data_IF_235633977680
#
_entry.id   IF_235633977680
#
_cell.length_a   1.000
_cell.length_b   1.000
_cell.length_c   1.000
_cell.angle_alpha   90.00
_cell.angle_beta   90.00
_cell.angle_gamma   90.00
#
_symmetry.space_group_name_H-M   'P 1'
#
loop_
_entity.id
_entity.type
_entity.pdbx_description
1 polymer ?
#
# COMPACT_ATOMS: atom_id res chain seq x y z
N UNK A 1 34.28 -20.93 18.07
CA UNK A 1 33.92 -19.79 17.41
C UNK A 1 33.02 -19.30 18.47
N UNK A 2 33.03 -18.07 18.77
CA UNK A 2 32.38 -17.09 19.38
C UNK A 2 31.12 -16.83 18.25
N UNK A 3 30.10 -16.19 19.22
CA UNK A 3 28.73 -16.15 18.32
C UNK A 3 28.95 -14.83 17.26
N UNK A 4 30.06 -13.98 17.69
CA UNK A 4 30.37 -12.62 16.70
C UNK A 4 31.21 -13.58 15.65
N UNK A 5 31.59 -14.32 15.91
CA UNK A 5 32.62 -14.70 14.28
C UNK A 5 31.59 -15.28 13.57
N UNK A 6 30.11 -15.92 14.09
CA UNK A 6 29.41 -16.35 12.79
C UNK A 6 28.79 -15.10 11.84
N UNK A 7 28.73 -13.95 12.66
CA UNK A 7 28.09 -12.50 12.07
C UNK A 7 29.06 -12.54 11.09
N UNK A 8 30.49 -11.88 11.29
CA UNK A 8 31.34 -11.25 10.54
C UNK A 8 31.69 -12.23 9.18
N UNK A 9 31.88 -13.33 9.41
CA UNK A 9 32.11 -13.96 8.42
C UNK A 9 31.62 -15.00 7.88
N UNK A 10 30.52 -15.27 7.99
CA UNK A 10 29.30 -15.54 7.38
C UNK A 10 28.87 -15.47 5.99
N UNK A 11 29.70 -15.94 4.62
CA UNK A 11 29.32 -15.79 3.72
C UNK A 11 27.37 -15.82 2.97
N UNK A 12 26.98 -16.57 4.23
CA UNK A 12 25.85 -16.65 4.28
C UNK A 12 24.72 -15.69 4.63
N UNK A 13 25.70 -14.64 6.05
CA UNK A 13 25.05 -13.59 6.22
C UNK A 13 24.97 -12.15 5.62
N UNK A 14 26.55 -12.00 4.59
CA UNK A 14 26.38 -11.63 3.49
C UNK A 14 25.34 -11.77 2.23
N UNK A 15 25.95 -12.29 2.25
CA UNK A 15 24.76 -13.31 1.17
C UNK A 15 22.80 -12.33 1.02
N UNK A 16 22.42 -12.69 2.49
CA UNK A 16 21.29 -12.49 2.58
C UNK A 16 20.63 -10.78 3.15
N UNK A 17 22.14 -10.38 3.85
CA UNK A 17 22.13 -8.90 3.80
C UNK A 17 21.63 -8.25 2.07
N UNK A 18 22.30 -9.06 1.23
CA UNK A 18 22.99 -8.29 -0.07
C UNK A 18 21.45 -8.36 -0.70
N UNK A 19 20.87 -9.90 -0.48
CA UNK A 19 19.47 -10.04 -1.16
C UNK A 19 18.26 -9.02 -0.61
N UNK A 20 18.69 -8.53 0.86
CA UNK A 20 17.47 -7.78 1.53
C UNK A 20 18.14 -6.62 1.17
N UNK A 21 18.87 -5.75 0.61
CA UNK A 21 19.41 -4.61 0.41
C UNK A 21 18.40 -4.82 -1.20
N UNK A 22 18.99 -5.60 -1.96
CA UNK A 22 18.69 -5.89 -3.47
C UNK A 22 16.24 -5.89 -3.59
N UNK A 23 16.14 -6.58 -2.49
CA UNK A 23 14.61 -6.88 -2.25
C UNK A 23 13.77 -5.44 -1.89
N UNK A 24 14.67 -5.15 -0.63
CA UNK A 24 13.95 -3.67 -0.42
C UNK A 24 14.11 -2.50 -1.48
N UNK A 25 14.91 -2.80 -2.71
CA UNK A 25 15.22 -1.79 -3.07
C UNK A 25 14.66 -1.66 -4.84
N UNK A 26 13.77 -2.97 -4.56
CA UNK A 26 12.68 -3.38 -5.98
C UNK A 26 11.65 -3.31 -5.08
N UNK A 27 11.40 -3.73 -3.98
CA UNK A 27 9.95 -2.79 -3.13
C UNK A 27 10.27 -1.34 -3.51
N UNK A 28 10.92 -0.72 -3.49
CA UNK A 28 10.95 1.29 -3.76
C UNK A 28 10.53 1.09 -5.22
N UNK A 29 10.84 0.10 -6.03
CA UNK A 29 10.04 0.59 -7.32
C UNK A 29 8.60 0.57 -7.30
N UNK A 30 7.99 0.22 -6.50
CA UNK A 30 6.28 -0.43 -6.39
C UNK A 30 6.10 1.10 -6.17
N UNK A 31 4.78 1.75 -7.21
CA UNK A 31 4.05 3.07 -7.08
C UNK A 31 3.51 3.16 -5.26
N UNK A 32 3.77 3.81 -4.48
CA UNK A 32 2.92 4.03 -3.46
C UNK A 32 1.97 5.72 -3.98
N UNK A 33 0.91 5.38 -3.97
CA UNK A 33 -0.08 6.32 -4.31
C UNK A 33 0.38 7.64 -3.16
N UNK A 34 0.85 8.41 -3.62
CA UNK A 34 1.30 9.17 -2.32
C UNK A 34 0.47 10.34 -1.53
N UNK A 35 -0.58 10.91 -2.00
CA UNK A 35 -1.34 11.75 -2.17
C UNK A 35 -2.56 11.72 -0.93
N UNK A 36 -2.86 10.55 -0.82
CA UNK A 36 -4.15 9.91 0.05
C UNK A 36 -3.52 8.55 0.85
N UNK A 37 -2.48 8.48 1.43
CA UNK A 37 -2.19 7.58 1.95
C UNK A 37 -2.45 7.86 3.77
N UNK A 38 -3.66 6.67 4.46
CA UNK A 38 -3.66 7.08 5.90
C UNK A 38 -2.40 6.90 6.75
N UNK A 39 -2.17 6.78 7.92
CA UNK A 39 -1.09 6.59 8.88
C UNK A 39 -1.49 5.36 9.00
N UNK A 40 -1.99 4.26 8.91
CA UNK A 40 -2.47 2.94 8.82
C UNK A 40 -1.48 2.58 7.52
N UNK A 41 -1.67 3.46 6.25
CA UNK A 41 -1.25 2.63 5.19
C UNK A 41 0.20 3.06 5.13
N UNK A 42 0.95 4.17 5.37
CA UNK A 42 1.81 4.23 5.35
C UNK A 42 2.87 3.39 6.77
N UNK A 43 2.08 2.91 7.70
CA UNK A 43 2.92 1.72 8.64
C UNK A 43 2.30 0.24 7.89
N UNK A 44 1.43 0.07 7.01
CA UNK A 44 1.40 -0.91 5.85
C UNK A 44 3.21 -0.96 4.86
N UNK A 45 3.16 -0.02 4.54
CA UNK A 45 4.03 0.04 3.45
C UNK A 45 5.12 0.14 3.50
N UNK A 46 5.67 0.50 5.69
CA UNK A 46 6.71 0.13 6.35
C UNK A 46 7.27 -1.20 6.41
N UNK A 47 6.19 -2.04 6.53
CA UNK A 47 6.20 -3.44 6.73
C UNK A 47 6.57 -3.92 5.88
N UNK A 48 5.82 -3.82 4.22
CA UNK A 48 6.11 -4.57 3.07
C UNK A 48 7.61 -5.05 2.66
N UNK A 49 8.74 -3.99 3.59
CA UNK A 49 9.95 -4.66 2.96
C UNK A 49 10.26 -6.24 4.28
N UNK A 50 9.47 -6.56 5.16
CA UNK A 50 9.49 -7.10 6.10
C UNK A 50 8.76 -8.52 5.31
N UNK A 51 8.01 -8.11 4.78
CA UNK A 51 6.96 -9.41 3.72
C UNK A 51 8.11 -10.35 3.39
N UNK A 52 8.70 -9.68 2.05
CA UNK A 52 9.84 -10.26 0.96
C UNK A 52 10.51 -10.73 2.54
N UNK A 53 11.42 -9.98 2.97
CA UNK A 53 12.46 -10.42 4.02
C UNK A 53 12.15 -11.31 4.83
N UNK A 54 10.55 -11.52 5.00
CA UNK A 54 10.53 -12.94 6.07
C UNK A 54 10.62 -14.28 5.61
N UNK A 55 10.84 -14.58 4.38
CA UNK A 55 11.34 -15.78 3.89
C UNK A 55 12.75 -16.40 3.72
N UNK A 56 13.54 -15.26 4.35
CA UNK A 56 15.05 -14.80 4.61
C UNK A 56 15.04 -15.17 5.93
N UNK A 57 14.32 -14.38 6.56
CA UNK A 57 14.69 -14.80 8.12
C UNK A 57 14.07 -16.10 8.62
N UNK A 58 12.83 -16.65 8.23
CA UNK A 58 12.64 -18.08 8.60
C UNK A 58 13.77 -19.00 8.21
N UNK A 59 14.34 -18.78 6.93
CA UNK A 59 15.12 -19.78 6.32
C UNK A 59 16.42 -19.53 6.79
N UNK A 60 17.00 -18.46 7.26
CA UNK A 60 18.34 -18.43 8.08
C UNK A 60 17.42 -18.83 9.67
N UNK A 61 16.75 -18.64 10.13
CA UNK A 61 16.44 -19.04 11.98
C UNK A 61 16.03 -20.88 11.05
N UNK A 62 15.77 -21.03 10.39
CA UNK A 62 15.82 -22.85 10.24
C UNK A 62 17.17 -23.35 10.19
N UNK A 63 18.36 -22.20 9.54
CA UNK A 63 19.26 -23.21 9.02
C UNK A 63 20.02 -23.14 10.31
N UNK A 64 20.21 -22.23 10.68
CA UNK A 64 20.63 -21.80 12.38
C UNK A 64 20.31 -22.87 13.69
N UNK A 65 19.09 -23.14 13.25
CA UNK A 65 18.60 -24.41 13.94
C UNK A 65 18.66 -25.61 13.83
N UNK A 66 18.87 -25.96 12.80
CA UNK A 66 19.25 -27.04 12.19
C UNK A 66 20.96 -27.68 12.26
N UNK A 67 21.77 -26.44 12.35
CA UNK A 67 23.30 -26.61 12.33
C UNK A 67 23.96 -26.40 13.78
N UNK A 68 23.44 -25.21 14.56
CA UNK A 68 24.09 -25.16 15.76
C UNK A 68 23.09 -25.07 16.82
N UNK A 69 21.35 -24.95 16.78
CA UNK A 69 20.52 -24.62 17.70
C UNK A 69 20.87 -26.29 18.83
N UNK A 70 20.53 -27.14 18.37
CA UNK A 70 20.06 -28.73 19.03
C UNK A 70 21.58 -28.73 20.07
N UNK A 71 22.86 -28.59 19.37
CA UNK A 71 23.97 -28.81 20.09
C UNK A 71 24.29 -27.61 21.15
N UNK A 72 23.73 -26.31 20.88
CA UNK A 72 23.78 -25.22 21.80
C UNK A 72 22.83 -25.37 22.84
N UNK A 73 21.38 -26.16 22.46
CA UNK A 73 20.45 -25.40 23.33
C UNK A 73 20.46 -27.22 24.48
N UNK A 74 21.02 -28.17 24.35
CA UNK A 74 21.27 -29.50 25.03
C UNK A 74 22.58 -28.78 26.02
N UNK A 75 23.22 -28.32 25.80
CA UNK A 75 24.42 -27.86 26.79
C UNK A 75 24.15 -27.05 28.34
N UNK A 76 22.49 -26.34 27.62
CA UNK A 76 22.45 -25.68 28.78
C UNK A 76 21.29 -25.87 29.81
N UNK A 77 21.00 -25.75 30.53
CA UNK A 77 19.81 -26.44 31.91
C UNK A 77 19.91 -25.37 32.51
N UNK A 78 17.85 -25.20 33.11
CA UNK A 78 17.06 -24.16 33.48
C UNK A 78 16.43 -22.88 32.50
N UNK A 79 15.09 -22.78 32.65
CA UNK A 79 14.66 -21.74 31.76
C UNK A 79 14.85 -20.80 30.94
N UNK A 80 15.65 -19.96 32.26
CA UNK A 80 16.09 -18.63 31.57
C UNK A 80 17.50 -18.77 30.47
N UNK A 81 18.00 -19.73 31.25
CA UNK A 81 19.03 -19.68 30.01
C UNK A 81 19.01 -20.47 28.74
N UNK A 82 18.28 -21.16 28.66
CA UNK A 82 17.79 -21.87 27.43
C UNK A 82 16.67 -20.80 27.11
N UNK A 83 16.35 -19.91 26.99
CA UNK A 83 15.78 -18.65 26.75
C UNK A 83 16.53 -17.78 26.39
N UNK A 84 17.72 -17.44 26.88
CA UNK A 84 18.62 -16.54 26.83
C UNK A 84 19.70 -16.62 25.46
N UNK A 85 19.73 -18.49 25.53
CA UNK A 85 20.24 -18.67 24.12
C UNK A 85 19.17 -19.07 22.93
N UNK A 86 18.58 -18.98 23.24
CA UNK A 86 17.34 -18.98 21.97
C UNK A 86 17.20 -17.50 21.62
N UNK A 87 17.59 -16.46 22.06
CA UNK A 87 17.46 -15.26 22.31
C UNK A 87 18.84 -14.92 21.16
N UNK A 88 19.78 -15.57 21.70
CA UNK A 88 20.85 -15.03 20.67
C UNK A 88 21.11 -15.90 19.60
N UNK A 89 20.49 -17.06 19.38
CA UNK A 89 20.09 -17.89 18.19
C UNK A 89 19.26 -16.97 17.39
N UNK A 90 18.87 -16.30 18.16
CA UNK A 90 17.17 -15.43 17.18
C UNK A 90 17.84 -14.02 16.68
N UNK A 91 18.95 -13.20 17.94
CA UNK A 91 19.49 -12.06 17.39
C UNK A 91 19.69 -11.50 16.28
N UNK A 92 20.47 -12.65 15.42
CA UNK A 92 20.94 -12.33 13.80
C UNK A 92 19.48 -12.14 12.90
N UNK A 93 18.49 -12.78 13.12
CA UNK A 93 17.64 -12.53 12.17
C UNK A 93 16.60 -11.41 12.74
N UNK A 94 16.72 -11.08 13.64
CA UNK A 94 15.46 -10.07 14.46
C UNK A 94 16.37 -8.76 13.97
N UNK A 95 18.21 -8.52 14.38
CA UNK A 95 18.57 -7.50 13.88
C UNK A 95 17.97 -6.93 12.49
N UNK A 96 18.13 -8.29 11.53
CA UNK A 96 17.77 -8.05 10.42
C UNK A 96 16.90 -7.74 9.63
N UNK A 97 15.57 -8.37 10.49
CA UNK A 97 14.25 -7.91 9.93
C UNK A 97 13.91 -6.37 10.70
N UNK A 98 14.56 -5.74 12.00
CA UNK A 98 14.51 -4.63 12.43
C UNK A 98 14.78 -3.68 11.52
N UNK A 99 16.30 -4.01 10.90
CA UNK A 99 16.88 -3.00 10.22
C UNK A 99 15.96 -2.83 8.96
N UNK A 100 15.25 -3.83 8.00
CA UNK A 100 14.64 -3.87 7.03
C UNK A 100 12.97 -3.07 7.67
N UNK A 101 12.45 -3.32 8.54
CA UNK A 101 11.28 -2.44 8.78
C UNK A 101 11.80 -0.48 8.96
N UNK A 102 13.09 -0.31 9.92
CA UNK A 102 13.72 1.05 9.62
C UNK A 102 13.95 1.35 8.48
N UNK A 103 14.69 0.79 7.31
CA UNK A 103 14.69 0.94 5.88
C UNK A 103 13.69 1.23 5.01
N UNK A 104 12.29 0.41 5.15
CA UNK A 104 10.90 0.45 4.81
C UNK A 104 10.32 1.62 5.34
N UNK A 105 10.69 2.23 6.59
CA UNK A 105 10.02 3.49 7.29
C UNK A 105 10.60 4.67 6.76
N UNK A 106 12.00 4.85 6.72
CA UNK A 106 12.92 5.37 6.21
C UNK A 106 12.63 5.86 4.85
N UNK A 107 12.46 4.99 3.91
CA UNK A 107 11.84 5.35 2.74
C UNK A 107 10.35 5.99 2.49
N UNK A 108 9.67 5.16 2.90
CA UNK A 108 8.08 6.01 3.35
C UNK A 108 8.60 7.27 3.46
N UNK A 109 8.76 7.66 4.66
CA UNK A 109 9.63 9.31 4.66
C UNK A 109 9.92 9.92 4.51
N UNK A 110 10.63 9.67 3.44
CA UNK A 110 11.77 10.49 2.10
C UNK A 110 10.63 10.49 1.11
N UNK A 111 9.25 9.03 0.59
CA UNK A 111 8.85 9.65 -0.57
C UNK A 111 7.40 10.50 0.06
N UNK A 112 7.26 10.63 1.66
CA UNK A 112 6.09 11.49 1.76
C UNK A 112 6.73 12.80 2.06
N UNK A 113 7.84 12.63 2.06
CA UNK A 113 8.47 14.23 2.53
C UNK A 113 8.34 14.69 4.15
N UNK A 114 7.47 13.59 4.86
CA UNK A 114 7.26 13.56 6.43
C UNK A 114 7.42 12.98 7.65
N UNK A 115 7.86 13.29 8.68
CA UNK A 115 7.90 11.60 9.79
C UNK A 115 6.44 11.65 10.32
N UNK A 116 6.15 10.43 10.22
CA UNK A 116 4.74 9.82 10.76
C UNK A 116 5.13 8.84 12.13
N UNK A 117 4.51 8.62 13.28
CA UNK A 117 3.79 7.77 14.32
C UNK A 117 3.58 6.60 13.32
N UNK A 118 4.08 5.33 13.40
CA UNK A 118 3.55 4.12 12.67
C UNK A 118 2.37 4.49 13.50
N UNK A 119 1.06 3.45 13.71
CA UNK A 119 -0.18 2.78 13.93
C UNK A 119 0.54 1.41 14.61
N UNK A 120 0.20 1.74 15.96
CA UNK A 120 0.71 1.21 17.31
C UNK A 120 -0.34 -0.73 17.07
N UNK A 121 -1.24 -0.61 16.23
CA UNK A 121 -2.08 -1.80 15.84
C UNK A 121 -1.03 -3.13 14.62
N UNK A 122 -0.64 -2.09 13.68
CA UNK A 122 0.04 -2.39 12.40
C UNK A 122 1.44 -2.87 13.03
N UNK A 123 2.28 -1.83 13.87
CA UNK A 123 3.88 -2.26 14.18
C UNK A 123 3.70 -3.65 15.32
N UNK A 124 2.39 -3.81 15.91
CA UNK A 124 2.31 -4.68 17.03
C UNK A 124 2.54 -6.13 16.18
N UNK A 125 1.25 -5.89 15.24
CA UNK A 125 1.33 -6.67 14.40
C UNK A 125 2.95 -7.43 13.04
N UNK A 126 3.65 -6.38 13.14
CA UNK A 126 4.81 -6.11 12.21
C UNK A 126 6.02 -7.08 13.65
N UNK A 127 5.93 -7.24 14.38
CA UNK A 127 6.84 -7.39 15.89
C UNK A 127 5.88 -8.86 15.62
N UNK A 128 5.00 -9.58 15.91
CA UNK A 128 4.73 -10.61 15.58
C UNK A 128 4.27 -11.68 14.96
N UNK A 129 5.02 -10.92 13.39
CA UNK A 129 5.05 -11.32 11.95
C UNK A 129 6.75 -11.77 12.18
N UNK A 130 7.70 -11.00 12.40
CA UNK A 130 9.40 -11.67 12.40
C UNK A 130 8.98 -12.18 13.62
N UNK A 131 8.46 -12.18 14.63
CA UNK A 131 8.68 -13.28 15.62
C UNK A 131 8.48 -14.61 15.15
N UNK A 132 7.06 -14.69 14.58
CA UNK A 132 6.73 -15.47 14.24
C UNK A 132 7.55 -16.54 12.82
N UNK A 133 7.99 -15.97 12.74
CA UNK A 133 8.63 -16.45 11.07
C UNK A 133 10.13 -16.96 11.76
N UNK A 134 10.67 -15.95 12.88
CA UNK A 134 11.96 -16.53 13.68
C UNK A 134 11.77 -17.73 14.31
N UNK A 135 11.09 -17.11 15.18
CA UNK A 135 10.64 -18.58 15.93
C UNK A 135 10.07 -19.89 15.54
N UNK A 136 9.18 -19.71 14.53
CA UNK A 136 8.61 -21.10 13.27
C UNK A 136 10.30 -21.46 12.70
N UNK A 137 10.59 -20.74 12.06
CA UNK A 137 11.91 -21.29 11.35
C UNK A 137 12.97 -22.00 12.07
N UNK A 138 13.11 -21.33 13.19
CA UNK A 138 14.24 -22.20 14.20
C UNK A 138 13.77 -23.14 14.63
N UNK A 139 11.79 -23.39 14.85
CA UNK A 139 11.45 -24.51 15.43
C UNK A 139 11.75 -25.49 14.34
N UNK A 140 11.27 -25.33 13.03
CA UNK A 140 12.04 -26.49 11.69
C UNK A 140 13.19 -26.66 12.05
N UNK A 141 13.95 -25.87 11.88
CA UNK A 141 15.53 -26.28 12.51
C UNK A 141 15.79 -26.70 13.24
N UNK A 142 15.36 -27.18 14.14
CA UNK A 142 15.57 -27.78 15.51
C UNK A 142 14.76 -29.67 15.73
N UNK A 143 13.73 -29.24 15.00
CA UNK A 143 12.61 -30.77 14.48
C UNK A 143 13.58 -31.40 13.36
N UNK A 144 13.74 -30.92 12.26
CA UNK A 144 14.18 -31.61 11.20
C UNK A 144 15.49 -31.66 10.81
N UNK A 145 15.91 -32.38 9.63
CA UNK A 145 17.07 -32.31 8.86
C UNK A 145 17.59 -31.09 8.23
N UNK A 146 18.63 -30.10 7.94
CA UNK A 146 19.43 -28.85 7.77
C UNK A 146 18.50 -28.69 6.30
N UNK A 147 18.67 -29.62 5.53
CA UNK A 147 18.40 -29.34 3.85
C UNK A 147 16.66 -29.43 3.95
N UNK A 148 15.94 -30.17 4.93
CA UNK A 148 14.93 -30.54 5.09
C UNK A 148 13.49 -29.19 5.42
N UNK A 149 14.60 -28.59 6.73
CA UNK A 149 14.07 -27.49 7.39
C UNK A 149 14.11 -26.03 6.47
N UNK A 150 15.24 -26.25 5.76
CA UNK A 150 15.55 -24.99 4.85
C UNK A 150 14.05 -24.84 3.87
N UNK A 151 13.88 -26.01 2.77
CA UNK A 151 13.16 -26.50 2.40
C UNK A 151 11.76 -26.50 2.75
N UNK A 152 11.36 -26.64 3.97
CA UNK A 152 10.05 -26.55 4.77
C UNK A 152 10.20 -25.28 4.25
N UNK A 153 11.39 -24.42 5.23
CA UNK A 153 10.69 -23.11 5.69
C UNK A 153 10.50 -22.30 4.28
N UNK A 154 10.88 -22.71 2.72
CA UNK A 154 10.63 -21.91 1.98
C UNK A 154 9.50 -22.00 1.37
N UNK A 155 8.99 -23.30 1.15
CA UNK A 155 7.42 -23.98 0.87
C UNK A 155 6.37 -23.14 2.12
N UNK A 156 6.83 -23.01 3.19
CA UNK A 156 5.81 -22.77 4.09
C UNK A 156 5.65 -20.87 4.07
N UNK A 157 6.81 -20.43 4.35
CA UNK A 157 6.88 -19.19 4.18
C UNK A 157 6.42 -18.44 2.80
N UNK A 158 7.07 -18.62 1.56
CA UNK A 158 7.06 -18.24 0.67
C UNK A 158 5.74 -18.92 -0.18
N UNK A 159 5.22 -20.19 0.19
CA UNK A 159 4.06 -20.88 -0.57
C UNK A 159 2.87 -20.01 -0.04
N UNK A 160 2.30 -19.67 1.07
CA UNK A 160 1.74 -18.48 1.31
C UNK A 160 1.75 -17.26 0.64
N UNK A 161 3.14 -16.29 -0.16
CA UNK A 161 2.97 -15.48 -0.86
C UNK A 161 2.76 -15.95 -2.31
N UNK A 162 3.28 -17.15 -2.73
CA UNK A 162 3.07 -17.62 -3.93
C UNK A 162 1.88 -17.98 -4.08
N UNK A 163 1.32 -18.66 -3.31
CA UNK A 163 -0.52 -19.50 -3.36
C UNK A 163 -1.36 -18.09 -3.13
N UNK A 164 -1.29 -16.99 -3.03
CA UNK A 164 -1.86 -15.81 -2.92
C UNK A 164 -1.81 -14.98 -4.53
N UNK A 165 -0.82 -15.39 -5.46
CA UNK A 165 -0.63 -15.51 -6.98
C UNK A 165 -1.56 -15.96 -7.95
N UNK A 166 -1.67 -17.66 -7.28
CA UNK A 166 -2.51 -18.56 -8.11
C UNK A 166 -3.83 -19.14 -7.66
N UNK A 167 -4.18 -19.00 -6.38
CA UNK A 167 -5.40 -19.14 -5.75
C UNK A 167 -6.00 -18.15 -4.87
N UNK A 168 -7.24 -17.45 -5.30
CA UNK A 168 -7.47 -16.41 -4.66
C UNK A 168 -8.66 -17.08 -3.12
N UNK A 169 -8.24 -17.19 -2.40
CA UNK A 169 -8.93 -18.08 -0.79
C UNK A 169 -8.52 -16.59 -0.09
N UNK A 170 -9.86 -16.21 0.68
CA UNK A 170 -10.01 -15.14 1.59
C UNK A 170 -9.09 -15.02 2.85
N UNK A 171 -8.54 -16.01 3.04
CA UNK A 171 -7.47 -15.84 3.45
C UNK A 171 -5.80 -15.23 3.14
N UNK A 172 -5.70 -15.52 1.88
CA UNK A 172 -4.66 -15.64 1.21
C UNK A 172 -4.38 -13.96 0.92
N UNK A 173 -5.92 -13.52 0.47
CA UNK A 173 -6.88 -12.29 -0.44
C UNK A 173 -6.01 -11.62 0.81
N UNK A 174 -6.43 -12.01 2.00
CA UNK A 174 -6.68 -10.52 3.56
C UNK A 174 -5.12 -10.77 3.56
N UNK A 175 -4.33 -11.27 3.22
CA UNK A 175 -2.92 -11.46 3.87
C UNK A 175 -2.00 -10.45 2.89
N UNK A 176 -2.31 -10.54 1.22
CA UNK A 176 -1.66 -9.75 0.25
C UNK A 176 -2.52 -8.56 0.52
N UNK A 177 -3.84 -8.48 0.92
CA UNK A 177 -4.49 -6.94 0.63
C UNK A 177 -3.93 -6.21 1.76
N UNK A 178 -3.47 -6.85 2.92
CA UNK A 178 -3.06 -5.82 3.93
C UNK A 178 -1.76 -5.13 3.51
N UNK A 179 -1.40 -5.58 2.38
CA UNK A 179 -0.06 -5.00 1.98
C UNK A 179 -0.39 -3.75 0.67
N UNK A 180 -1.60 -3.80 -0.01
CA UNK A 180 -2.51 -3.47 -0.82
C UNK A 180 -3.28 -1.90 0.21
N UNK A 181 -3.50 -2.61 1.00
CA UNK A 181 -3.56 -1.27 1.99
C UNK A 181 -2.67 -0.18 2.64
N UNK A 182 -3.67 1.35 2.80
CA UNK A 182 -4.47 1.82 2.76
C UNK A 182 -4.69 3.24 1.95
N UNK A 183 -5.66 3.62 1.75
CA UNK A 183 -5.42 5.14 1.74
C UNK A 183 -6.38 5.71 2.77
N UNK A 184 -6.67 7.00 2.81
CA UNK A 184 -7.36 7.80 3.77
C UNK A 184 -8.98 7.49 3.80
N UNK A 185 -9.26 6.80 2.51
CA UNK A 185 -10.63 6.42 2.29
C UNK A 185 -10.68 5.07 2.75
N UNK A 186 -10.27 4.68 3.75
CA UNK A 186 -9.82 2.96 3.88
C UNK A 186 -9.04 2.35 4.66
N UNK A 187 -9.57 1.71 6.04
CA UNK A 187 -8.79 1.42 7.26
C UNK A 187 -8.56 -0.32 6.99
N UNK A 188 -7.37 -0.72 7.30
CA UNK A 188 -7.57 -2.05 6.77
C UNK A 188 -8.63 -2.84 7.83
N UNK A 189 -9.16 -4.00 7.66
CA UNK A 189 -10.20 -5.06 8.16
C UNK A 189 -9.49 -5.02 9.18
N UNK A 190 -10.22 -5.16 10.68
CA UNK A 190 -9.59 -4.97 11.90
C UNK A 190 -9.75 -7.41 12.11
N UNK A 191 -10.90 -7.57 11.50
CA UNK A 191 -11.03 -9.33 11.40
C UNK A 191 -9.71 -9.85 10.73
N UNK A 192 -8.95 -8.71 9.47
CA UNK A 192 -8.40 -9.71 8.60
C UNK A 192 -6.38 -9.24 9.58
N UNK A 193 -6.82 -8.85 10.15
CA UNK A 193 -5.46 -8.20 11.23
C UNK A 193 -5.44 -9.02 11.98
N UNK A 194 -6.49 -9.72 12.62
CA UNK A 194 -6.61 -10.55 14.09
C UNK A 194 -6.23 -12.09 13.30
N UNK A 195 -6.72 -12.40 12.07
CA UNK A 195 -6.85 -13.20 11.65
C UNK A 195 -5.02 -13.80 11.23
N UNK A 196 -4.53 -13.03 10.50
CA UNK A 196 -2.63 -12.52 10.34
C UNK A 196 -2.19 -13.09 11.54
N UNK A 197 -2.48 -12.23 13.00
CA UNK A 197 -1.80 -12.50 14.22
C UNK A 197 -1.99 -13.65 14.70
N UNK A 198 -3.04 -13.99 14.75
CA UNK A 198 -3.30 -15.77 15.04
C UNK A 198 -2.39 -16.92 14.43
N UNK A 199 -2.37 -16.47 13.21
CA UNK A 199 -1.54 -17.41 12.11
C UNK A 199 0.31 -17.43 12.60
N UNK A 200 0.71 -16.19 12.76
CA UNK A 200 2.15 -15.91 13.53
C UNK A 200 2.37 -16.42 14.44
N UNK A 201 1.20 -15.78 15.74
CA UNK A 201 0.99 -16.56 16.95
C UNK A 201 1.59 -18.40 16.83
N UNK A 202 1.04 -18.64 15.81
CA UNK A 202 1.02 -20.40 15.93
C UNK A 202 2.30 -20.73 15.60
N UNK A 203 3.02 -19.53 14.34
CA UNK A 203 4.41 -20.17 13.70
C UNK A 203 5.16 -19.99 15.34
N UNK A 204 4.96 -19.00 15.86
CA UNK A 204 5.82 -18.61 17.09
C UNK A 204 5.81 -19.57 18.18
N UNK A 205 4.93 -20.02 18.28
CA UNK A 205 4.04 -21.10 19.28
C UNK A 205 5.19 -22.37 18.83
N UNK A 206 5.26 -23.05 17.60
CA UNK A 206 5.38 -24.14 17.24
C UNK A 206 7.14 -23.92 17.76
N UNK A 207 7.54 -22.59 17.03
CA UNK A 207 9.34 -22.36 17.46
C UNK A 207 9.48 -22.49 19.50
N UNK A 208 8.78 -22.09 20.05
CA UNK A 208 8.62 -22.06 21.39
C UNK A 208 8.75 -23.44 21.72
N UNK A 209 8.01 -24.35 21.15
CA UNK A 209 7.65 -25.62 21.30
C UNK A 209 8.45 -26.68 20.96
N UNK A 210 9.00 -26.53 19.91
CA UNK A 210 10.32 -27.18 19.25
C UNK A 210 11.65 -27.01 20.65
N UNK A 211 11.91 -25.54 20.83
CA UNK A 211 12.89 -25.68 21.86
C UNK A 211 12.75 -25.76 23.26
N UNK A 212 11.60 -25.88 23.69
CA UNK A 212 11.07 -26.67 25.12
C UNK A 212 11.46 -28.49 24.36
N UNK A 213 10.82 -28.68 23.59
CA UNK A 213 10.97 -30.38 23.67
C UNK A 213 12.73 -30.87 23.19
N UNK A 214 13.37 -29.81 22.56
CA UNK A 214 14.40 -30.28 22.04
C UNK A 214 15.68 -29.95 23.90
N UNK A 215 15.40 -28.69 24.29
CA UNK A 215 16.36 -28.37 25.21
C UNK A 215 16.22 -29.05 26.33
N UNK A 216 14.85 -29.68 27.00
CA UNK A 216 14.93 -30.43 28.15
C UNK A 216 15.05 -32.19 27.73
N UNK A 217 15.49 -32.54 28.87
CA UNK A 217 16.23 -33.77 29.19
C UNK A 217 14.60 -34.67 29.31
N UNK A 218 13.73 -33.94 28.89
CA UNK A 218 11.91 -34.48 29.19
C UNK A 218 11.96 -35.63 28.99
N UNK A 219 11.52 -36.57 29.97
CA UNK A 219 10.71 -38.32 29.76
C UNK A 219 9.51 -38.08 28.68
N UNK A 220 9.75 -39.60 27.92
CA UNK A 220 9.08 -39.47 26.76
C UNK A 220 7.47 -39.26 26.81
N UNK A 221 6.75 -39.37 28.02
CA UNK A 221 5.40 -38.87 28.33
C UNK A 221 5.31 -37.52 28.19
N UNK A 222 5.75 -36.55 29.24
CA UNK A 222 6.13 -35.50 29.06
C UNK A 222 6.19 -34.50 27.47
N UNK A 223 7.32 -35.66 26.33
CA UNK A 223 7.75 -35.01 25.25
C UNK A 223 5.61 -35.23 24.81
N UNK A 224 5.42 -36.11 24.70
CA UNK A 224 4.62 -36.55 24.00
C UNK A 224 3.26 -35.35 24.60
N UNK A 225 3.26 -34.92 25.81
CA UNK A 225 2.06 -34.28 26.07
C UNK A 225 2.18 -33.05 25.76
N UNK A 226 3.44 -32.37 25.94
CA UNK A 226 3.66 -31.06 25.27
C UNK A 226 3.76 -30.81 23.45
N UNK A 227 3.82 -31.89 22.77
CA UNK A 227 3.71 -31.76 21.52
C UNK A 227 1.98 -32.31 21.26
N UNK A 228 0.96 -32.82 21.98
CA UNK A 228 -0.19 -32.93 21.95
C UNK A 228 -0.92 -31.56 22.16
N UNK A 229 -0.33 -30.98 23.64
CA UNK A 229 -0.89 -29.52 23.51
C UNK A 229 -0.26 -28.63 22.78
N UNK A 230 0.90 -28.92 22.01
CA UNK A 230 1.07 -27.53 21.23
C UNK A 230 0.97 -27.90 19.78
N UNK A 231 0.36 -28.98 19.21
CA UNK A 231 -0.50 -29.45 18.02
C UNK A 231 -1.59 -28.78 17.92
N UNK A 232 -2.19 -28.97 19.33
CA UNK A 232 -3.58 -28.48 19.65
C UNK A 232 -3.93 -26.85 19.64
N UNK A 233 -2.86 -26.31 20.09
CA UNK A 233 -2.44 -24.82 19.99
C UNK A 233 -2.43 -24.43 18.97
N UNK A 234 -1.40 -25.15 18.06
CA UNK A 234 -1.18 -24.89 17.00
C UNK A 234 -2.50 -25.06 15.97
N UNK A 235 -2.80 -25.92 15.96
CA UNK A 235 -4.48 -26.26 15.33
C UNK A 235 -5.55 -25.19 15.62
N UNK A 236 -5.62 -24.64 17.06
CA UNK A 236 -6.48 -23.50 17.32
C UNK A 236 -5.89 -22.27 16.84
N UNK A 237 -4.65 -22.04 16.65
CA UNK A 237 -4.51 -20.18 16.25
C UNK A 237 -5.07 -20.54 14.99
N UNK A 238 -4.40 -21.32 14.38
CA UNK A 238 -4.44 -21.37 12.75
C UNK A 238 -6.28 -21.61 12.21
N UNK A 239 -7.05 -22.25 12.94
CA UNK A 239 -7.96 -22.90 12.84
C UNK A 239 -9.18 -21.29 12.92
N UNK A 240 -8.46 -20.75 14.28
CA UNK A 240 -9.21 -19.58 14.44
C UNK A 240 -8.59 -18.44 13.26
N UNK A 241 -7.06 -18.32 13.13
CA UNK A 241 -7.24 -17.65 11.83
C UNK A 241 -7.53 -17.63 10.90
N UNK A 242 -7.58 -18.72 10.31
CA UNK A 242 -8.84 -19.57 9.06
C UNK A 242 -10.38 -18.89 9.44
N UNK A 243 -10.89 -19.46 10.23
CA UNK A 243 -12.21 -19.18 10.47
C UNK A 243 -12.33 -17.41 10.49
N UNK A 244 -11.94 -16.62 11.25
CA UNK A 244 -11.85 -15.43 10.65
C UNK A 244 -11.13 -14.95 9.77
N UNK A 245 -10.04 -14.86 8.92
CA UNK A 245 -10.13 -14.95 7.60
C UNK A 245 -11.79 -15.09 7.00
N UNK A 246 -12.50 -16.22 6.81
CA UNK A 246 -13.53 -16.81 6.61
C UNK A 246 -14.67 -15.65 6.36
N UNK A 247 -14.45 -15.43 8.25
CA UNK A 247 -15.62 -14.10 8.21
C UNK A 247 -15.28 -12.86 7.55
N UNK A 248 -14.63 -12.84 7.61
CA UNK A 248 -13.65 -11.37 6.87
C UNK A 248 -14.11 -11.36 5.10
N UNK A 249 -14.68 -12.60 4.73
CA UNK A 249 -14.64 -12.78 3.12
C UNK A 249 -13.62 -12.26 2.38
N UNK A 250 -13.64 -11.90 1.42
CA UNK A 250 -12.72 -10.85 0.63
C UNK A 250 -12.87 -9.68 0.66
N UNK A 251 -13.69 -8.83 1.43
CA UNK A 251 -13.49 -7.14 2.50
C UNK A 251 -11.99 -7.17 3.22
N UNK A 252 -10.72 -6.92 2.14
CA UNK A 252 -9.59 -6.92 2.95
C UNK A 252 -9.65 -5.61 3.68
N UNK A 253 -10.37 -4.23 2.80
CA UNK A 253 -10.77 -2.75 3.78
C UNK A 253 -11.66 -2.45 4.10
N UNK A 254 -12.19 -2.16 5.25
CA UNK A 254 -13.23 -1.40 5.49
C UNK A 254 -13.15 0.53 4.98
N UNK A 255 -14.23 0.88 4.21
CA UNK A 255 -14.79 2.00 3.55
C UNK A 255 -14.85 2.92 4.79
N UNK A 256 -14.19 4.13 5.18
CA UNK A 256 -14.30 5.04 6.24
C UNK A 256 -15.20 5.88 5.21
N UNK A 257 -15.61 6.04 4.65
CA UNK A 257 -16.60 7.04 3.49
C UNK A 257 -17.49 7.75 4.41
N UNK A 258 -18.28 6.82 5.86
CA UNK A 258 -19.25 6.80 6.13
C UNK A 258 -19.17 7.53 7.37
N UNK A 259 -17.46 7.62 7.84
CA UNK A 259 -17.28 8.94 9.01
C UNK A 259 -17.05 9.87 8.32
N UNK A 260 -17.51 10.41 7.20
CA UNK A 260 -17.30 11.94 6.43
C UNK A 260 -18.60 12.59 6.94
N UNK A 261 -17.53 13.95 7.49
CA UNK A 261 -18.67 15.28 7.88
C UNK A 261 -18.92 16.13 6.62
N UNK A 262 -20.59 15.67 5.99
CA UNK A 262 -20.75 17.21 5.20
C UNK A 262 -21.31 18.51 5.70
N UNK A 263 -21.15 19.15 4.50
CA UNK A 263 -21.78 20.68 5.13
C UNK A 263 -22.47 20.84 3.71
N UNK A 264 -23.56 21.51 3.98
CA UNK A 264 -24.50 22.35 2.93
C UNK A 264 -24.73 23.96 3.66
N UNK A 265 -23.67 24.69 2.68
CA UNK A 265 -23.35 26.10 3.08
C UNK A 265 -24.15 26.52 2.19
N UNK A 266 -25.03 26.58 1.43
CA UNK A 266 -26.62 27.21 0.65
C UNK A 266 -25.57 27.70 -0.46
N UNK A 267 -25.00 27.08 -1.24
CA UNK A 267 -24.46 27.49 -2.48
C UNK A 267 -24.66 26.35 -3.75
N UNK A 268 -25.51 25.57 -3.56
CA UNK A 268 -26.02 24.39 -4.11
C UNK A 268 -24.29 23.31 -4.21
N UNK A 269 -23.90 23.64 -3.99
CA UNK A 269 -22.69 22.32 -3.53
C UNK A 269 -23.00 21.55 -1.72
N UNK A 270 -22.48 20.55 -1.31
CA UNK A 270 -22.42 19.38 -0.15
C UNK A 270 -20.91 19.58 -0.25
N UNK A 271 -20.52 19.96 0.83
CA UNK A 271 -18.99 19.82 0.99
C UNK A 271 -18.83 18.46 2.19
N UNK A 272 -17.84 17.54 1.48
CA UNK A 272 -17.85 16.66 2.31
C UNK A 272 -16.39 16.34 3.03
N UNK A 273 -15.90 16.12 3.79
CA UNK A 273 -14.87 16.35 4.20
C UNK A 273 -14.67 15.21 5.47
N UNK A 274 -12.89 14.92 6.13
CA UNK A 274 -12.60 14.26 7.36
C UNK A 274 -12.94 15.02 8.02
N UNK A 275 -13.03 14.02 9.56
CA UNK A 275 -13.19 15.16 10.70
C UNK A 275 -11.86 15.80 11.18
N UNK A 276 -11.02 15.52 10.94
CA UNK A 276 -9.82 16.19 11.30
C UNK A 276 -9.77 18.03 10.22
N UNK A 277 -10.33 17.64 9.12
CA UNK A 277 -10.67 18.84 8.17
C UNK A 277 -11.68 19.17 8.81
N UNK A 278 -12.50 18.94 9.23
CA UNK A 278 -13.99 19.64 9.87
C UNK A 278 -13.79 20.88 10.65
N UNK A 279 -12.65 20.48 11.75
CA UNK A 279 -11.84 21.35 12.61
C UNK A 279 -11.55 22.84 11.98
N UNK A 280 -11.28 22.81 11.09
CA UNK A 280 -10.54 23.59 9.96
C UNK A 280 -11.65 24.00 9.15
N UNK A 281 -12.74 24.28 8.79
CA UNK A 281 -14.33 24.17 7.98
C UNK A 281 -14.58 25.59 8.13
N UNK A 282 -14.85 26.33 9.27
CA UNK A 282 -15.14 27.24 9.37
C UNK A 282 -14.21 28.68 9.27
N UNK A 283 -12.33 27.95 8.76
CA UNK A 283 -11.78 28.96 8.45
C UNK A 283 -11.64 29.10 6.94
N UNK A 284 -11.88 27.77 6.48
CA UNK A 284 -11.77 27.59 4.94
C UNK A 284 -12.92 27.81 4.11
N UNK A 285 -13.85 27.68 4.81
CA UNK A 285 -15.29 27.88 4.28
C UNK A 285 -15.69 28.86 3.03
N UNK A 286 -15.39 30.00 3.70
CA UNK A 286 -15.36 31.36 3.08
C UNK A 286 -14.57 31.35 1.43
N UNK A 287 -13.22 30.79 1.65
CA UNK A 287 -12.06 30.79 0.48
C UNK A 287 -12.82 29.24 -0.75
N UNK A 288 -13.07 28.38 -0.20
CA UNK A 288 -13.65 27.06 -0.60
C UNK A 288 -14.65 27.90 -1.54
N UNK A 289 -15.98 27.87 -1.11
CA UNK A 289 -17.19 28.95 -1.76
C UNK A 289 -16.87 29.85 -2.69
N UNK A 290 -16.04 30.71 -2.38
CA UNK A 290 -15.73 31.62 -3.28
C UNK A 290 -14.75 30.99 -4.36
N UNK A 291 -13.77 30.38 -4.17
CA UNK A 291 -12.93 29.47 -5.18
C UNK A 291 -13.68 28.47 -6.39
N UNK A 292 -15.11 28.03 -5.93
CA UNK A 292 -15.95 27.23 -6.65
C UNK A 292 -16.96 28.32 -7.66
N UNK A 293 -17.54 29.00 -6.46
CA UNK A 293 -18.43 29.96 -7.37
C UNK A 293 -17.60 30.81 -8.68
N UNK A 294 -16.37 31.28 -8.28
CA UNK A 294 -15.20 32.24 -9.34
C UNK A 294 -15.30 31.13 -10.28
N UNK A 295 -15.02 29.62 -10.01
CA UNK A 295 -14.47 29.12 -11.34
C UNK A 295 -15.85 28.89 -12.15
N UNK A 296 -17.02 28.44 -11.36
CA UNK A 296 -18.21 28.25 -12.29
C UNK A 296 -18.95 29.98 -13.21
N UNK A 297 -18.19 30.57 -12.62
CA UNK A 297 -18.58 32.36 -13.08
C UNK A 297 -17.97 32.16 -14.35
N UNK A 298 -16.53 31.92 -14.28
CA UNK A 298 -15.58 31.88 -15.33
C UNK A 298 -15.68 31.25 -16.72
N UNK A 299 -16.81 30.41 -16.04
CA UNK A 299 -16.67 28.89 -17.30
C UNK A 299 -17.91 29.15 -17.33
N UNK A 300 -18.99 29.40 -17.06
CA UNK A 300 -20.64 28.92 -17.11
C UNK A 300 -20.42 27.40 -17.44
N UNK A 301 -19.72 26.52 -16.58
CA UNK A 301 -20.06 25.51 -15.84
C UNK A 301 -20.01 25.20 -14.06
N UNK A 302 -21.63 24.65 -14.11
CA UNK A 302 -21.77 24.41 -12.94
C UNK A 302 -20.85 23.08 -12.37
N UNK A 303 -20.25 22.95 -11.21
CA UNK A 303 -19.50 21.84 -10.47
C UNK A 303 -20.43 20.76 -9.92
N UNK A 304 -19.85 19.63 -9.58
CA UNK A 304 -20.77 18.35 -9.00
C UNK A 304 -21.13 19.21 -8.13
N UNK A 305 -22.28 18.43 -7.45
CA UNK A 305 -22.98 19.00 -6.41
C UNK A 305 -22.43 18.55 -5.26
N UNK A 306 -21.92 17.28 -5.13
CA UNK A 306 -20.76 16.99 -4.21
C UNK A 306 -19.38 17.19 -4.36
N UNK A 307 -18.44 17.87 -3.39
CA UNK A 307 -17.23 18.21 -3.74
C UNK A 307 -16.31 17.57 -2.16
N UNK A 308 -15.55 16.25 -2.37
CA UNK A 308 -15.56 15.49 -1.08
C UNK A 308 -13.87 15.70 -1.26
N UNK A 309 -13.45 15.83 0.00
CA UNK A 309 -11.77 14.96 0.21
C UNK A 309 -11.59 13.82 0.19
N UNK A 310 -12.65 13.10 -0.44
CA UNK A 310 -12.73 11.12 -0.37
C UNK A 310 -13.01 10.83 -1.89
N UNK A 311 -11.57 10.43 -2.09
CA UNK A 311 -11.61 10.04 -3.75
C UNK A 311 -12.91 8.74 -3.44
N UNK A 312 -13.07 7.60 -3.10
CA UNK A 312 -14.08 6.94 -2.83
C UNK A 312 -15.40 7.39 -2.83
N UNK A 313 -15.71 8.32 -1.93
CA UNK A 313 -17.00 9.11 -2.11
C UNK A 313 -17.53 10.06 -3.38
N UNK A 314 -16.51 10.45 -3.81
CA UNK A 314 -16.50 11.29 -5.14
C UNK A 314 -16.76 10.29 -6.38
N UNK A 315 -16.28 9.04 -6.48
CA UNK A 315 -16.29 7.79 -7.34
C UNK A 315 -17.50 7.68 -7.03
N UNK A 316 -18.11 7.42 -5.86
CA UNK A 316 -19.49 6.91 -5.76
C UNK A 316 -20.82 7.48 -6.14
N UNK A 317 -20.30 8.93 -5.90
CA UNK A 317 -21.37 10.15 -6.23
C UNK A 317 -21.19 10.52 -6.87
N UNK A 318 -20.74 10.10 -8.51
CA UNK A 318 -19.90 11.34 -9.26
C UNK A 318 -19.74 12.55 -9.09
N UNK A 319 -19.03 12.97 -7.53
CA UNK A 319 -18.28 13.88 -7.21
C UNK A 319 -17.33 14.44 -7.91
N UNK A 320 -16.70 15.22 -6.97
CA UNK A 320 -15.54 16.08 -7.48
C UNK A 320 -14.78 16.15 -5.90
N UNK A 321 -13.13 15.46 -6.58
CA UNK A 321 -12.56 15.03 -5.21
C UNK A 321 -11.66 16.16 -4.90
N UNK A 322 -11.31 17.32 -3.69
CA UNK A 322 -10.87 18.15 -3.56
C UNK A 322 -9.96 18.12 -2.46
N UNK A 323 -8.88 18.49 -2.25
CA UNK A 323 -7.72 18.36 -1.14
C UNK A 323 -7.69 19.58 -0.25
N UNK A 324 -8.98 19.01 1.11
CA UNK A 324 -9.16 20.75 1.69
C UNK A 324 -7.91 20.61 2.25
N UNK A 325 -6.66 20.22 2.58
CA UNK A 325 -5.55 21.02 3.16
C UNK A 325 -5.13 22.42 2.97
N UNK A 326 -4.78 23.33 4.18
CA UNK A 326 -4.25 24.44 4.32
C UNK A 326 -4.57 25.16 2.73
N UNK A 327 -5.75 25.89 2.81
CA UNK A 327 -6.02 26.64 1.32
C UNK A 327 -5.97 27.50 1.48
N UNK A 328 -4.81 28.24 1.51
CA UNK A 328 -4.19 29.53 1.55
C UNK A 328 -5.15 30.99 0.84
N UNK A 329 -6.05 30.76 -0.35
CA UNK A 329 -6.32 31.65 -0.93
C UNK A 329 -7.89 30.99 -1.88
N UNK A 330 -8.88 31.66 -2.12
CA UNK A 330 -9.81 31.41 -3.57
C UNK A 330 -9.31 31.14 -4.55
N UNK A 331 -7.97 31.74 -4.96
CA UNK A 331 -7.32 31.40 -5.98
C UNK A 331 -6.69 30.37 -6.48
N UNK A 332 -6.59 29.82 -5.34
CA UNK A 332 -5.97 28.14 -4.93
C UNK A 332 -6.85 27.67 -5.33
N UNK A 333 -8.26 27.19 -4.65
CA UNK A 333 -8.63 26.26 -4.51
C UNK A 333 -9.83 26.37 -6.14
N UNK A 334 -9.83 27.77 -6.79
CA UNK A 334 -10.29 27.68 -8.57
C UNK A 334 -9.02 27.04 -9.25
N UNK A 335 -7.82 26.95 -8.81
CA UNK A 335 -6.57 26.63 -9.81
C UNK A 335 -6.44 25.01 -9.88
N UNK A 336 -7.08 24.48 -8.37
CA UNK A 336 -6.90 22.57 -8.05
C UNK A 336 -8.09 22.61 -8.93
N UNK A 337 -9.79 23.12 -8.97
CA UNK A 337 -10.56 22.30 -9.45
C UNK A 337 -10.29 22.54 -10.79
N UNK A 338 -10.09 23.80 -11.61
CA UNK A 338 -9.71 23.23 -12.80
C UNK A 338 -8.59 22.39 -13.66
N UNK A 339 -7.83 21.97 -12.48
CA UNK A 339 -6.73 21.08 -12.41
C UNK A 339 -7.53 19.73 -12.71
N UNK A 340 -8.02 19.78 -11.79
CA UNK A 340 -9.33 18.25 -11.72
C UNK A 340 -9.85 17.99 -12.70
N UNK A 341 -10.68 19.10 -12.91
CA UNK A 341 -11.24 19.01 -14.73
C UNK A 341 -10.39 18.94 -15.92
N UNK A 342 -9.21 18.91 -15.82
CA UNK A 342 -8.66 18.98 -17.05
C UNK A 342 -7.99 17.30 -16.96
N UNK A 343 -8.72 16.58 -17.16
CA UNK A 343 -8.84 15.12 -17.26
C UNK A 343 -7.70 14.56 -19.01
N UNK A 344 -6.96 13.42 -18.48
CA UNK A 344 -6.02 13.33 -19.70
C UNK A 344 -6.06 11.81 -20.18
N UNK A 345 -5.56 11.44 -20.68
CA UNK A 345 -5.98 10.13 -21.47
C UNK A 345 -4.90 9.19 -20.51
N UNK A 346 -5.67 8.16 -20.51
CA UNK A 346 -4.97 6.96 -19.95
C UNK A 346 -4.09 5.85 -20.67
N UNK A 347 -3.13 5.52 -20.23
CA UNK A 347 -2.12 4.87 -21.14
C UNK A 347 -2.83 3.45 -21.67
N UNK A 348 -4.47 2.63 -21.31
CA UNK A 348 -4.42 2.13 -21.77
C UNK A 348 -5.33 2.32 -23.27
N UNK A 349 -5.92 3.61 -22.93
CA UNK A 349 -6.71 4.43 -23.96
C UNK A 349 -5.61 4.66 -25.24
N UNK A 350 -4.05 5.53 -24.91
CA UNK A 350 -3.07 5.71 -26.02
C UNK A 350 -2.79 4.50 -26.28
N UNK A 351 -2.46 3.05 -25.72
CA UNK A 351 -2.75 2.08 -26.16
C UNK A 351 -3.35 1.82 -27.37
N UNK A 352 -5.23 1.77 -26.69
CA UNK A 352 -5.70 1.25 -27.77
C UNK A 352 -5.72 2.31 -29.65
N UNK A 353 -6.12 3.27 -29.18
CA UNK A 353 -5.51 4.06 -30.07
C UNK A 353 -4.21 3.96 -31.04
N UNK A 354 -3.24 2.95 -30.63
CA UNK A 354 -2.63 2.40 -31.16
C UNK A 354 -2.60 1.78 -32.49
N UNK A 355 -2.86 0.48 -31.18
CA UNK A 355 -3.28 -0.88 -32.09
C UNK A 355 -4.84 -0.76 -33.17
N UNK A 356 -5.43 0.29 -32.99
CA UNK A 356 -6.71 0.51 -33.78
C UNK A 356 -6.25 0.65 -35.63
N UNK A 357 -5.28 1.69 -35.37
CA UNK A 357 -4.75 2.17 -36.74
C UNK A 357 -3.08 1.13 -37.23
N UNK A 358 -2.76 0.27 -36.44
CA UNK A 358 -2.06 -1.11 -37.34
C UNK A 358 -0.41 -0.89 -36.53
N UNK A 359 -0.21 0.13 -36.13
CA UNK A 359 1.16 -0.03 -35.23
C UNK A 359 1.59 -0.88 -34.44
N UNK A 360 1.66 -2.18 -34.28
CA UNK A 360 2.55 -3.59 -33.97
C UNK A 360 3.60 -3.18 -33.87
N UNK A 361 4.61 -2.50 -33.17
CA UNK A 361 5.98 -3.03 -32.36
C UNK A 361 7.02 -1.59 -32.66
N UNK A 362 7.00 -0.34 -32.52
CA UNK A 362 7.86 0.61 -33.01
C UNK A 362 7.84 1.67 -31.66
N UNK A 363 8.61 1.97 -30.47
CA UNK A 363 8.54 2.76 -29.83
C UNK A 363 8.56 4.24 -29.89
N UNK A 364 7.82 4.92 -30.53
CA UNK A 364 8.67 6.22 -30.76
C UNK A 364 7.89 7.22 -31.83
N UNK A 365 6.90 6.65 -32.47
CA UNK A 365 5.96 7.83 -33.66
C UNK A 365 4.43 7.50 -32.81
N UNK A 366 4.11 8.54 -31.97
CA UNK A 366 2.93 9.03 -31.84
C UNK A 366 1.69 8.96 -32.96
N UNK A 367 1.21 7.38 -33.07
CA UNK A 367 -0.06 7.48 -34.16
C UNK A 367 -1.03 8.84 -34.34
N UNK A 368 -1.43 9.37 -35.39
CA UNK A 368 -2.36 10.57 -35.83
C UNK A 368 -3.28 10.56 -35.05
N UNK A 369 -4.30 9.88 -34.66
CA UNK A 369 -5.45 9.19 -33.51
C UNK A 369 -4.68 9.63 -31.74
N UNK A 370 -3.26 9.45 -31.56
CA UNK A 370 -2.45 9.62 -30.67
C UNK A 370 -2.51 10.73 -30.51
N UNK A 371 -1.75 11.32 -31.60
CA UNK A 371 -1.14 13.29 -31.93
C UNK A 371 -2.53 13.70 -31.07
N UNK A 372 -3.78 13.59 -31.90
CA UNK A 372 -4.73 13.85 -31.85
C UNK A 372 -5.96 14.22 -30.48
N UNK A 373 -5.54 13.00 -29.38
CA UNK A 373 -5.88 12.99 -28.60
C UNK A 373 -5.04 13.66 -27.67
N UNK A 374 -3.93 13.62 -27.69
CA UNK A 374 -2.89 14.73 -26.69
C UNK A 374 -3.27 16.42 -27.43
N UNK A 375 -3.24 16.55 -28.53
CA UNK A 375 -4.08 17.99 -29.12
C UNK A 375 -5.46 18.82 -28.13
N UNK A 376 -6.19 17.34 -28.30
CA UNK A 376 -7.38 17.79 -27.56
C UNK A 376 -7.15 17.78 -25.64
N UNK A 377 -6.27 16.87 -25.48
CA UNK A 377 -6.15 16.95 -23.53
C UNK A 377 -5.38 18.30 -23.59
N UNK A 378 -4.38 18.59 -24.34
CA UNK A 378 -3.84 19.70 -24.14
C UNK A 378 -4.51 21.24 -24.35
N UNK A 379 -5.35 21.38 -25.24
CA UNK A 379 -6.74 22.31 -25.88
C UNK A 379 -7.26 22.67 -24.41
N UNK A 380 -7.65 21.46 -23.66
CA UNK A 380 -8.81 21.36 -22.63
C UNK A 380 -7.87 21.90 -21.55
N UNK A 381 -6.52 21.50 -21.00
CA UNK A 381 -5.98 22.33 -20.30
C UNK A 381 -5.54 23.51 -20.16
N UNK A 382 -5.26 24.09 -21.13
CA UNK A 382 -5.19 25.46 -21.74
C UNK A 382 -6.11 26.38 -21.87
N UNK A 383 -7.70 25.51 -21.92
CA UNK A 383 -8.80 26.34 -21.96
C UNK A 383 -9.46 26.94 -20.21
N UNK A 384 -9.26 25.38 -19.50
CA UNK A 384 -9.15 25.30 -18.07
C UNK A 384 -8.08 26.69 -17.09
N UNK A 385 -6.80 25.95 -17.38
CA UNK A 385 -5.81 27.38 -16.84
C UNK A 385 -6.53 29.07 -17.38
N UNK A 386 -6.62 28.94 -18.52
CA UNK A 386 -6.58 30.38 -19.00
C UNK A 386 -8.19 31.44 -18.07
N UNK A 387 -9.03 30.11 -17.70
CA UNK A 387 -9.71 30.31 -16.94
C UNK A 387 -9.64 30.95 -15.51
N UNK A 388 -8.42 29.69 -15.41
CA UNK A 388 -8.55 30.07 -13.23
C UNK A 388 -7.62 30.92 -13.23
N UNK A 389 -6.77 31.86 -14.37
CA UNK A 389 -6.48 33.06 -13.96
C UNK A 389 -4.91 32.75 -13.57
N UNK A 390 -4.39 31.53 -13.88
CA UNK A 390 -2.82 31.63 -13.82
C UNK A 390 -2.16 32.32 -14.78
N UNK A 391 -1.35 33.33 -14.83
CA UNK A 391 -0.49 33.94 -15.97
C UNK A 391 0.36 33.04 -16.48
N UNK A 392 0.05 31.64 -16.30
CA UNK A 392 1.38 30.53 -16.76
C UNK A 392 0.75 29.86 -17.97
N UNK A 393 1.10 30.26 -19.16
CA UNK A 393 1.92 29.52 -20.18
C UNK A 393 2.09 30.68 -20.99
N UNK A 394 3.24 31.32 -20.82
CA UNK A 394 4.17 32.39 -22.37
C UNK A 394 4.43 32.18 -23.22
N UNK A 395 4.15 30.68 -23.75
CA UNK A 395 4.91 29.79 -24.43
C UNK A 395 3.63 29.19 -25.65
N UNK A 396 2.95 30.42 -26.50
CA UNK A 396 2.42 29.90 -27.52
C UNK A 396 0.96 29.73 -27.46
N UNK A 397 0.21 31.17 -27.52
CA UNK A 397 -1.27 30.72 -27.76
C UNK A 397 -1.13 29.93 -28.70
N UNK A 398 -2.12 28.57 -28.47
CA UNK A 398 -2.34 28.02 -29.93
C UNK A 398 -3.52 28.42 -30.39
N UNK A 399 -3.47 28.09 -31.93
CA UNK A 399 -4.71 28.77 -33.07
C UNK A 399 -5.74 28.23 -32.30
N UNK A 400 -5.71 26.86 -32.01
CA UNK A 400 -6.65 26.17 -31.75
C UNK A 400 -7.40 26.63 -29.93
N UNK A 401 -6.95 27.71 -29.45
CA UNK A 401 -7.10 28.34 -27.96
C UNK A 401 -7.80 29.41 -28.43
N UNK A 402 -7.22 30.30 -29.04
CA UNK A 402 -7.84 30.96 -30.19
C UNK A 402 -9.34 30.66 -30.87
N UNK A 403 -9.22 29.80 -31.59
CA UNK A 403 -10.65 29.54 -32.39
C UNK A 403 -11.58 29.09 -31.48
N UNK A 404 -11.39 28.30 -30.26
CA UNK A 404 -12.00 27.73 -28.76
C UNK A 404 -12.55 29.07 -28.60
N UNK A 405 -11.67 30.31 -27.70
CA UNK A 405 -12.08 31.62 -27.15
C UNK A 405 -13.01 32.33 -28.21
N UNK A 406 -12.69 32.24 -29.47
CA UNK A 406 -13.82 33.05 -30.35
C UNK A 406 -15.59 32.49 -30.58
N UNK A 407 -15.51 31.27 -29.74
CA UNK A 407 -16.77 30.80 -29.95
C UNK A 407 -17.76 31.67 -28.81
N UNK A 408 -18.97 31.42 -29.15
CA UNK A 408 -20.02 31.54 -27.94
C UNK A 408 -19.95 30.68 -27.00
N UNK A 409 -20.15 31.75 -25.86
CA UNK A 409 -19.96 30.73 -24.31
C UNK A 409 -20.46 29.43 -24.19
N UNK A 410 -21.97 29.30 -24.85
CA UNK A 410 -22.06 27.67 -24.87
C UNK A 410 -21.98 26.72 -25.93
N UNK A 411 -21.36 27.15 -27.05
CA UNK A 411 -20.47 26.77 -27.71
C UNK A 411 -19.00 25.78 -27.61
N UNK A 412 -18.51 27.29 -26.40
CA UNK A 412 -16.85 26.90 -25.39
C UNK A 412 -17.50 25.48 -24.78
N UNK A 413 -18.43 25.79 -23.71
CA UNK A 413 -19.14 25.17 -22.85
C UNK A 413 -19.32 23.26 -23.44
N UNK A 414 -19.73 23.46 -24.78
CA UNK A 414 -20.32 22.23 -25.23
C UNK A 414 -18.96 21.46 -25.87
N UNK A 415 -18.31 22.28 -26.50
CA UNK A 415 -16.66 21.41 -26.65
C UNK A 415 -16.19 21.15 -25.97
N UNK A 416 -15.85 21.99 -24.40
CA UNK A 416 -15.26 21.78 -23.55
C UNK A 416 -16.05 20.40 -22.95
N UNK A 417 -17.13 20.18 -22.63
CA UNK A 417 -17.50 19.28 -21.93
C UNK A 417 -17.87 17.58 -22.96
N UNK A 418 -17.66 17.73 -24.12
CA UNK A 418 -17.67 16.88 -25.19
C UNK A 418 -16.08 16.41 -25.22
N UNK A 419 -15.09 17.46 -25.27
CA UNK A 419 -13.49 16.83 -24.98
C UNK A 419 -13.48 16.06 -23.77
N UNK A 420 -13.64 16.42 -22.79
CA UNK A 420 -13.65 15.36 -21.73
C UNK A 420 -14.37 14.57 -21.46
N UNK A 421 -15.30 13.86 -21.95
CA UNK A 421 -15.62 13.29 -22.22
C UNK A 421 -15.17 12.08 -23.01
N UNK A 422 -14.71 12.39 -24.39
CA UNK A 422 -14.15 12.18 -25.02
C UNK A 422 -12.68 12.20 -24.53
N UNK A 423 -11.88 12.39 -23.97
CA UNK A 423 -10.64 11.54 -23.14
C UNK A 423 -10.95 10.74 -22.23
N UNK A 424 -11.94 10.85 -21.11
CA UNK A 424 -12.49 9.76 -20.60
C UNK A 424 -12.66 8.10 -21.42
N UNK A 425 -13.30 8.49 -22.20
CA UNK A 425 -14.41 7.09 -23.12
C UNK A 425 -13.19 6.69 -24.39
N UNK A 426 -12.08 7.51 -24.63
CA UNK A 426 -10.70 7.10 -25.51
C UNK A 426 -11.59 7.32 -26.81
N UNK A 427 -12.56 8.44 -26.90
CA UNK A 427 -12.73 9.17 -28.20
C UNK A 427 -12.33 10.83 -28.89
N UNK A 428 -12.23 10.69 -29.89
CA UNK A 428 -11.29 11.76 -30.57
C UNK A 428 -12.75 12.96 -30.86
N UNK A 429 -12.39 14.12 -30.42
CA UNK A 429 -13.77 14.77 -30.79
C UNK A 429 -12.68 16.15 -31.45
N UNK A 430 -13.34 16.68 -32.49
CA UNK A 430 -12.95 17.75 -33.61
C UNK A 430 -12.35 19.23 -32.79
N UNK A 431 -11.28 19.25 -33.10
CA UNK A 431 -10.51 20.33 -32.26
C UNK A 431 -11.12 22.08 -33.39
N UNK A 432 -11.28 23.08 -32.60
CA UNK A 432 -11.79 23.94 -33.21
C UNK A 432 -10.86 24.58 -33.94
N UNK A 433 -11.61 25.14 -35.28
CA UNK A 433 -10.28 25.54 -36.16
C UNK A 433 -9.81 24.57 -37.28
N UNK A 434 -10.30 23.46 -36.66
CA UNK A 434 -9.65 22.31 -37.75
C UNK A 434 -10.48 21.57 -38.60
#
# INVERSE_FOLDING_TARGET
MQFAELWSKSRACLALMAMLIFTELLALLVPVETEHTSREGLSVASSFGMLFCGVVLGTYAAWVGGRFGIAALRRVRGPHRIAATALQLLAPPLVVGASAYLLGYATVMYRMGEVFVPDPGLFLLSMLMMLGLCLGGLGLGLLFAPKLAIGLSIVLFSGLQLLSLVAPGPMLSNMAGLSECCTRDSAPNPIVIQAVALCYLGWSMLGVLAICVKAQNMNRMARRALAVAGALSLTVLWGGGALAAQDAGEEQQLSRTSELRCEEPGDGHEYCFWPGEAEHWNDWRSNITAGVGQLEQATGIQQPRIITSSKAHAEATGGLLLGFEDRYSPETVKWDLAMKMSVNPTEQCLGSLAASHGIVGTSSAATEAQRHMWAQSNLLYQWWTTKADREFVDSAQSEQLDALNALDEQSQISWVKRAAAGVENCQLVQLPGS
#
